data_IF_300272365036
#
_entry.id   IF_300272365036
#
_cell.length_a   1.000
_cell.length_b   1.000
_cell.length_c   1.000
_cell.angle_alpha   90.00
_cell.angle_beta   90.00
_cell.angle_gamma   90.00
#
_symmetry.space_group_name_H-M   'P 1'
#
loop_
_entity.id
_entity.type
_entity.pdbx_description
1 polymer ?
#
# COMPACT_ATOMS: atom_id res chain seq x y z
N UNK A 1 -20.59 -1.85 -3.62
CA UNK A 1 -19.31 -1.51 -2.94
C UNK A 1 -19.21 0.28 -3.95
N UNK A 2 -18.48 1.08 -3.33
CA UNK A 2 -17.80 2.18 -3.78
C UNK A 2 -16.94 2.00 -5.04
N UNK A 3 -16.77 2.99 -5.78
CA UNK A 3 -16.02 2.32 -7.49
C UNK A 3 -14.81 3.37 -7.39
N UNK A 4 -14.90 4.64 -6.71
CA UNK A 4 -13.80 5.57 -6.62
C UNK A 4 -13.97 6.44 -5.06
N UNK A 5 -12.48 6.72 -4.58
CA UNK A 5 -12.77 7.29 -3.18
C UNK A 5 -14.00 8.97 -3.09
N UNK A 6 -14.41 8.81 -2.45
CA UNK A 6 -14.70 10.39 -1.75
C UNK A 6 -14.05 11.24 -0.76
N UNK A 7 -13.18 11.93 -0.77
CA UNK A 7 -12.74 12.77 0.24
C UNK A 7 -13.49 13.09 1.34
N UNK A 8 -15.26 14.00 0.82
CA UNK A 8 -16.07 14.18 1.70
C UNK A 8 -16.55 13.21 2.66
N UNK A 9 -17.02 12.05 2.13
CA UNK A 9 -16.65 10.80 3.46
C UNK A 9 -15.42 10.57 4.27
N UNK A 10 -14.60 11.26 3.98
CA UNK A 10 -13.50 10.82 4.88
C UNK A 10 -13.33 11.86 5.74
N UNK A 11 -13.93 13.06 5.19
CA UNK A 11 -13.93 14.19 5.78
C UNK A 11 -14.99 13.79 7.19
N UNK A 12 -16.13 13.64 6.59
CA UNK A 12 -17.43 13.47 7.46
C UNK A 12 -17.45 12.67 8.57
N UNK A 13 -16.68 11.44 8.61
CA UNK A 13 -15.82 10.38 9.63
C UNK A 13 -15.55 10.94 10.42
N UNK A 14 -14.26 12.00 10.19
CA UNK A 14 -13.29 12.52 10.77
C UNK A 14 -14.05 13.28 11.73
N UNK A 15 -14.85 14.56 11.27
CA UNK A 15 -15.02 15.31 12.10
C UNK A 15 -16.51 14.54 13.15
N UNK A 16 -17.05 13.78 12.77
CA UNK A 16 -18.01 13.27 13.30
C UNK A 16 -17.02 12.21 14.56
N UNK A 17 -15.53 11.66 14.47
CA UNK A 17 -15.25 11.34 15.29
C UNK A 17 -14.55 12.50 16.31
N UNK A 18 -14.01 13.47 15.62
CA UNK A 18 -13.39 14.64 16.17
C UNK A 18 -14.00 15.09 17.20
N UNK A 19 -15.72 15.60 17.01
CA UNK A 19 -16.23 16.10 17.56
C UNK A 19 -16.86 15.35 18.88
N UNK A 20 -17.16 14.01 18.80
CA UNK A 20 -17.15 12.96 19.85
C UNK A 20 -16.48 13.37 20.77
N UNK A 21 -15.42 12.98 20.08
CA UNK A 21 -13.86 12.92 21.60
C UNK A 21 -13.78 14.06 22.00
N UNK A 22 -14.34 15.08 21.08
CA UNK A 22 -13.61 16.38 22.04
C UNK A 22 -14.76 16.58 23.43
N UNK A 23 -16.08 15.92 22.84
CA UNK A 23 -17.07 16.02 23.88
C UNK A 23 -16.63 15.17 24.76
N UNK A 24 -16.29 14.15 24.56
CA UNK A 24 -16.05 13.11 26.41
C UNK A 24 -14.88 13.83 26.58
N UNK A 25 -13.81 14.26 25.90
CA UNK A 25 -12.63 14.75 26.57
C UNK A 25 -12.58 15.88 27.48
N UNK A 26 -13.83 16.70 26.88
CA UNK A 26 -14.43 17.62 28.14
C UNK A 26 -15.18 17.55 29.01
N UNK A 27 -16.08 16.33 29.04
CA UNK A 27 -16.83 15.78 30.47
C UNK A 27 -16.12 15.35 31.12
N UNK A 28 -15.08 14.54 30.63
CA UNK A 28 -13.78 13.92 31.51
C UNK A 28 -12.91 14.87 32.12
N UNK A 29 -12.46 16.40 32.04
CA UNK A 29 -11.97 17.27 32.53
C UNK A 29 -12.93 17.85 33.61
N UNK A 30 -13.83 18.09 33.12
CA UNK A 30 -14.70 18.98 34.07
C UNK A 30 -14.98 17.74 35.65
N UNK A 31 -14.80 16.50 35.17
CA UNK A 31 -14.99 15.62 36.57
C UNK A 31 -13.56 15.54 37.39
N UNK A 32 -11.89 16.22 36.80
CA UNK A 32 -10.88 16.31 37.43
C UNK A 32 -10.70 17.27 38.08
N UNK A 33 -10.11 17.69 39.08
CA UNK A 33 -9.35 18.87 39.56
C UNK A 33 -8.84 19.89 39.07
N UNK A 34 -8.79 21.07 38.41
CA UNK A 34 -7.56 21.73 37.46
C UNK A 34 -6.29 21.32 38.00
N UNK A 35 -5.81 21.20 36.68
CA UNK A 35 -4.31 21.24 36.63
C UNK A 35 -3.94 22.33 37.44
N UNK A 36 -2.30 22.24 38.26
CA UNK A 36 -1.91 23.35 38.60
C UNK A 36 -0.86 23.82 37.27
N UNK A 37 -1.46 24.61 36.62
CA UNK A 37 -0.67 25.08 34.92
C UNK A 37 -1.67 25.17 34.04
N UNK A 38 -1.24 26.04 33.45
CA UNK A 38 -1.93 26.52 32.30
C UNK A 38 -1.93 25.30 30.70
N UNK A 39 -1.91 24.55 30.86
CA UNK A 39 -2.33 22.95 29.99
C UNK A 39 -3.47 23.43 29.43
N UNK A 40 -3.42 24.06 28.00
CA UNK A 40 -4.55 24.12 26.99
C UNK A 40 -4.85 22.55 26.87
N UNK A 41 -6.35 22.50 27.17
CA UNK A 41 -6.56 21.12 26.91
C UNK A 41 -6.49 20.45 25.51
N UNK A 42 -5.50 19.55 25.03
CA UNK A 42 -5.86 18.67 23.69
C UNK A 42 -7.22 19.01 22.93
N UNK A 43 -7.46 19.74 22.14
CA UNK A 43 -8.46 19.36 21.11
C UNK A 43 -8.68 19.05 19.78
N UNK A 44 -8.82 18.09 19.13
CA UNK A 44 -8.40 17.45 17.98
C UNK A 44 -9.66 18.46 16.69
N UNK A 45 -8.48 19.11 15.59
CA UNK A 45 -9.36 20.10 15.14
C UNK A 45 -10.42 19.36 13.87
N UNK A 46 -11.24 19.85 13.74
CA UNK A 46 -12.51 19.37 12.98
C UNK A 46 -12.06 19.36 12.01
N UNK A 47 -11.23 20.76 11.21
CA UNK A 47 -10.67 20.63 9.58
C UNK A 47 -9.69 20.07 9.88
N UNK A 48 -9.40 19.18 8.86
CA UNK A 48 -8.09 18.46 8.80
C UNK A 48 -6.78 19.44 7.83
N UNK A 49 -6.98 20.25 7.55
CA UNK A 49 -6.73 20.76 6.45
C UNK A 49 -5.68 21.54 7.80
N UNK A 50 -6.26 22.37 8.65
CA UNK A 50 -5.49 23.14 9.96
C UNK A 50 -5.29 22.23 11.32
N UNK A 51 -5.08 20.87 11.20
CA UNK A 51 -4.38 19.69 11.86
C UNK A 51 -2.62 20.17 12.06
N UNK A 52 -2.33 20.32 12.71
CA UNK A 52 -0.60 20.15 13.04
C UNK A 52 -0.56 18.48 13.19
N UNK A 53 0.38 18.40 12.43
CA UNK A 53 0.88 16.98 12.13
C UNK A 53 0.98 16.07 13.15
N UNK A 54 1.60 15.85 14.31
CA UNK A 54 1.47 15.71 15.19
C UNK A 54 0.04 15.22 15.83
N UNK A 55 -0.71 16.39 15.92
CA UNK A 55 -2.42 16.39 16.70
C UNK A 55 -2.69 15.26 15.14
N UNK A 56 -2.72 15.17 13.79
CA UNK A 56 -3.36 14.37 13.28
C UNK A 56 -3.02 12.98 12.96
N UNK A 57 -1.61 13.33 13.38
CA UNK A 57 -0.92 11.33 13.55
C UNK A 57 -1.89 11.07 14.90
N UNK A 58 -1.72 11.87 15.74
CA UNK A 58 -2.56 10.94 17.12
C UNK A 58 -4.12 10.71 17.15
N UNK A 59 -4.57 11.80 16.53
CA UNK A 59 -6.22 11.69 15.82
C UNK A 59 -6.25 10.65 15.08
N UNK A 60 -5.41 10.21 14.34
CA UNK A 60 -5.69 8.98 13.35
C UNK A 60 -5.49 7.81 14.26
N UNK A 61 -4.49 7.78 15.52
CA UNK A 61 -3.92 6.08 15.87
C UNK A 61 -5.37 5.78 17.07
N UNK A 62 -6.27 7.35 17.64
CA UNK A 62 -7.25 7.41 18.74
C UNK A 62 -8.26 6.65 17.08
N UNK A 63 -8.96 7.10 16.43
CA UNK A 63 -9.28 6.87 14.97
C UNK A 63 -9.93 5.60 15.12
N UNK A 64 -8.66 4.81 15.01
CA UNK A 64 -8.33 3.38 14.22
C UNK A 64 -8.86 2.44 15.23
N UNK A 65 -9.27 2.93 16.35
CA UNK A 65 -9.41 1.72 17.28
C UNK A 65 -10.88 2.30 17.38
N UNK A 66 -11.64 4.05 17.55
CA UNK A 66 -12.83 4.29 18.39
C UNK A 66 -13.58 5.01 17.20
N UNK A 67 -13.17 4.97 15.97
CA UNK A 67 -14.39 4.71 14.83
C UNK A 67 -15.59 4.25 15.27
N UNK A 68 -16.44 4.89 15.03
CA UNK A 68 -17.80 3.83 14.52
C UNK A 68 -18.63 4.31 13.24
N UNK A 69 -19.11 3.46 13.01
CA UNK A 69 -20.77 4.03 12.12
C UNK A 69 -21.78 4.69 13.00
N UNK A 70 -23.10 4.79 12.04
CA UNK A 70 -23.93 5.74 12.23
C UNK A 70 -24.78 4.60 13.51
N UNK A 71 -24.63 3.29 13.10
CA UNK A 71 -25.28 2.50 14.45
C UNK A 71 -24.32 2.46 15.61
N UNK A 72 -23.64 2.95 15.62
CA UNK A 72 -22.63 2.92 16.93
C UNK A 72 -21.61 1.17 16.89
N UNK A 73 -21.57 0.49 15.73
CA UNK A 73 -20.55 -0.90 15.71
C UNK A 73 -19.81 -0.28 14.79
N UNK A 74 -18.26 -1.11 15.15
CA UNK A 74 -17.15 -0.67 14.77
C UNK A 74 -17.26 -0.87 12.75
N UNK A 75 -16.20 -0.32 12.67
CA UNK A 75 -16.12 -0.13 11.18
C UNK A 75 -15.33 -1.72 10.81
N UNK A 76 -15.86 -2.28 9.69
CA UNK A 76 -14.68 -3.41 9.17
C UNK A 76 -13.50 -3.28 9.01
N UNK A 77 -12.27 -3.69 9.19
CA UNK A 77 -11.23 -3.38 8.97
C UNK A 77 -10.67 -2.90 7.31
N UNK A 78 -11.22 -3.62 6.06
CA UNK A 78 -11.42 -2.69 5.08
C UNK A 78 -12.11 -1.56 4.83
N UNK A 79 -13.35 -1.69 5.43
CA UNK A 79 -13.99 0.27 5.50
C UNK A 79 -13.40 0.78 5.93
N UNK A 80 -12.61 0.54 7.32
CA UNK A 80 -11.72 1.53 8.04
C UNK A 80 -10.73 1.71 7.23
N UNK A 81 -10.07 0.71 6.26
CA UNK A 81 -9.32 1.44 5.29
C UNK A 81 -9.36 2.26 4.15
N UNK A 82 -10.29 1.90 3.98
CA UNK A 82 -10.82 3.14 2.88
C UNK A 82 -11.54 4.58 3.28
N UNK A 83 -11.76 4.72 4.52
CA UNK A 83 -11.92 5.98 5.21
C UNK A 83 -10.64 6.52 5.37
N UNK A 84 -9.88 5.98 5.61
CA UNK A 84 -8.25 6.44 5.51
C UNK A 84 -7.24 7.05 4.67
N UNK A 85 -7.95 6.19 3.16
CA UNK A 85 -7.96 6.85 1.97
C UNK A 85 -8.43 7.51 1.20
N UNK A 86 -9.44 7.89 1.78
CA UNK A 86 -10.39 8.96 1.59
C UNK A 86 -10.08 10.40 2.20
N UNK A 87 -9.38 10.48 3.59
CA UNK A 87 -8.92 11.54 4.24
C UNK A 87 -7.23 11.82 3.48
N UNK A 88 -6.51 10.95 3.42
CA UNK A 88 -5.32 10.80 2.36
C UNK A 88 -5.84 11.67 1.05
N UNK A 89 -6.71 11.41 0.74
CA UNK A 89 -7.24 12.01 -0.96
C UNK A 89 -7.53 13.52 -0.75
N UNK A 90 -8.73 13.61 0.46
CA UNK A 90 -9.17 15.12 1.35
C UNK A 90 -7.72 15.80 1.47
N UNK A 91 -6.87 15.62 2.01
CA UNK A 91 -5.79 16.20 2.19
C UNK A 91 -4.75 16.51 1.10
N UNK A 92 -4.32 15.44 -0.10
CA UNK A 92 -3.82 15.71 -0.83
C UNK A 92 -4.39 17.07 -1.87
N UNK A 93 -5.64 16.84 -2.29
CA UNK A 93 -6.52 17.57 -2.62
C UNK A 93 -6.80 18.91 -2.36
N UNK A 94 -6.49 19.11 -0.86
CA UNK A 94 -6.40 20.88 -1.09
C UNK A 94 -5.09 20.84 -0.46
N UNK A 95 -4.38 20.18 -1.02
CA UNK A 95 -2.77 21.14 -0.98
C UNK A 95 -2.08 20.55 0.20
N UNK A 96 -2.10 20.26 1.11
CA UNK A 96 -1.59 19.34 2.27
C UNK A 96 -0.99 18.17 1.23
N UNK A 97 0.56 18.16 1.42
CA UNK A 97 1.73 17.50 1.16
C UNK A 97 2.16 15.85 1.56
N UNK A 98 1.61 16.03 3.24
CA UNK A 98 1.67 14.51 4.07
C UNK A 98 0.92 13.57 3.29
N UNK A 99 1.88 12.49 3.58
CA UNK A 99 1.41 11.06 3.04
C UNK A 99 1.34 10.23 4.22
N UNK A 100 0.10 10.34 5.38
CA UNK A 100 -0.39 9.37 6.14
C UNK A 100 0.21 7.91 6.29
N UNK A 101 0.47 7.49 5.34
CA UNK A 101 0.86 5.68 4.72
C UNK A 101 2.31 5.58 4.87
N UNK A 102 3.08 6.68 4.91
CA UNK A 102 4.84 6.69 4.23
C UNK A 102 5.63 7.64 5.17
N UNK A 103 4.92 8.97 5.61
CA UNK A 103 5.63 9.88 6.03
C UNK A 103 5.80 9.08 7.59
N UNK A 104 7.22 9.42 8.13
CA UNK A 104 8.03 8.86 9.04
C UNK A 104 7.18 9.40 10.66
N UNK A 105 6.57 10.73 10.59
CA UNK A 105 5.64 11.29 11.40
C UNK A 105 4.57 10.25 11.76
N UNK A 106 3.85 9.85 10.66
CA UNK A 106 2.96 8.76 10.81
C UNK A 106 2.60 7.20 11.07
N UNK A 107 4.37 6.95 11.75
CA UNK A 107 4.77 5.47 12.20
C UNK A 107 3.88 5.13 13.14
N UNK A 108 3.19 5.47 13.69
CA UNK A 108 2.29 4.71 15.08
C UNK A 108 0.81 4.84 14.12
N UNK A 109 0.42 5.99 13.77
CA UNK A 109 -1.01 5.38 13.08
C UNK A 109 -0.95 4.24 12.38
N UNK A 110 0.33 4.09 11.20
CA UNK A 110 0.70 2.90 10.52
C UNK A 110 0.68 1.82 11.04
N UNK A 111 1.03 1.76 12.41
CA UNK A 111 1.61 0.55 13.26
C UNK A 111 -0.14 0.02 13.73
N UNK A 112 -1.09 1.18 14.17
CA UNK A 112 -2.07 0.56 14.71
C UNK A 112 -3.11 0.56 13.33
N UNK A 113 -3.16 1.18 12.20
CA UNK A 113 -3.59 0.49 11.17
C UNK A 113 -3.24 -0.71 10.37
N UNK A 114 -1.88 -1.57 10.92
CA UNK A 114 -1.19 -2.66 10.39
C UNK A 114 -2.03 -3.59 11.50
N UNK A 115 -1.63 -3.32 12.72
CA UNK A 115 -2.81 -4.34 13.51
C UNK A 115 -4.29 -4.72 13.47
N UNK A 116 -5.06 -4.02 13.05
CA UNK A 116 -6.21 -3.76 12.68
C UNK A 116 -6.23 -4.69 11.27
N UNK A 117 -5.63 -4.49 10.52
CA UNK A 117 -5.52 -5.12 8.55
C UNK A 117 -5.06 -6.44 8.72
N UNK A 118 -3.96 -6.83 9.82
CA UNK A 118 -3.11 -8.24 9.75
C UNK A 118 -4.29 -9.87 9.93
N UNK A 119 -4.99 -9.53 10.48
CA UNK A 119 -5.80 -10.68 10.03
C UNK A 119 -6.97 -10.34 9.45
N UNK A 120 -6.73 -9.48 8.22
CA UNK A 120 -8.09 -9.77 7.61
C UNK A 120 -7.76 -10.93 6.84
N UNK A 121 -8.76 -11.91 6.55
CA UNK A 121 -9.18 -12.89 5.45
C UNK A 121 -9.99 -12.27 4.61
N UNK A 122 -9.93 -12.94 3.19
CA UNK A 122 -11.05 -12.62 2.68
C UNK A 122 -12.67 -13.34 2.65
N UNK A 123 -13.54 -12.26 2.68
CA UNK A 123 -14.74 -12.66 3.01
C UNK A 123 -15.18 -14.08 2.08
N UNK A 124 -15.31 -15.22 2.46
CA UNK A 124 -16.28 -16.00 1.48
C UNK A 124 -17.65 -16.68 1.70
N UNK A 125 -18.48 -16.11 0.77
CA UNK A 125 -20.03 -16.45 0.73
C UNK A 125 -20.01 -18.40 1.37
N UNK A 126 -21.39 -18.28 1.78
CA UNK A 126 -21.81 -19.74 2.07
C UNK A 126 -21.44 -20.75 0.49
N UNK A 127 -21.75 -19.54 -0.91
CA UNK A 127 -21.88 -20.08 -2.15
C UNK A 127 -20.18 -20.45 -2.70
N UNK A 128 -19.75 -20.08 -2.33
CA UNK A 128 -17.92 -20.34 -2.10
C UNK A 128 -17.16 -18.68 -3.17
N UNK A 129 -18.16 -17.92 -3.35
CA UNK A 129 -17.29 -16.36 -3.41
C UNK A 129 -16.76 -15.71 -2.83
N UNK A 130 -15.62 -14.62 -3.27
CA UNK A 130 -15.01 -14.29 -2.54
C UNK A 130 -15.99 -12.69 -2.53
N UNK A 131 -16.54 -12.17 -0.98
CA UNK A 131 -17.24 -11.23 -1.11
C UNK A 131 -16.09 -9.96 -1.36
N UNK A 132 -16.06 -9.11 -1.88
CA UNK A 132 -15.15 -7.87 -2.31
C UNK A 132 -14.93 -6.72 -1.67
N UNK A 133 -13.61 -6.63 -1.47
CA UNK A 133 -13.03 -5.75 -0.67
C UNK A 133 -13.51 -4.41 -1.15
N UNK A 134 -13.84 -3.34 -0.26
CA UNK A 134 -14.16 -1.95 -0.04
C UNK A 134 -13.48 -1.42 -0.83
N UNK A 135 -11.87 -1.74 -1.18
CA UNK A 135 -10.41 -0.88 -1.58
C UNK A 135 -10.51 -1.45 -2.93
N UNK A 136 -9.88 -0.42 -3.86
CA UNK A 136 -10.20 -0.87 -5.08
C UNK A 136 -9.02 -0.50 -5.35
N UNK A 137 -7.85 -1.14 -6.66
CA UNK A 137 -6.85 -0.50 -6.84
C UNK A 137 -6.48 1.01 -7.53
N UNK A 138 -7.89 0.92 -7.98
CA UNK A 138 -8.03 2.57 -8.76
C UNK A 138 -7.91 3.63 -7.59
N UNK A 139 -8.72 3.48 -6.60
CA UNK A 139 -8.28 4.22 -5.14
C UNK A 139 -7.22 4.79 -5.09
N UNK A 140 -6.14 3.70 -4.87
CA UNK A 140 -4.72 4.00 -4.50
C UNK A 140 -4.32 4.88 -5.83
N UNK A 141 -4.44 4.70 -6.91
CA UNK A 141 -3.91 5.47 -7.60
C UNK A 141 -4.59 6.78 -7.42
N UNK A 142 -6.12 7.16 -7.55
CA UNK A 142 -6.68 8.52 -7.39
C UNK A 142 -5.75 9.11 -5.94
N UNK A 143 -5.36 8.82 -5.15
CA UNK A 143 -5.02 9.40 -3.50
C UNK A 143 -3.57 9.15 -3.54
N UNK A 144 -3.04 8.24 -4.86
CA UNK A 144 -1.07 8.61 -4.80
C UNK A 144 -0.74 7.73 -4.23
N UNK A 145 -1.41 6.67 -3.69
CA UNK A 145 -1.06 5.87 -2.91
C UNK A 145 0.18 4.09 -4.26
N UNK A 146 -0.34 4.54 -4.81
CA UNK A 146 -0.13 4.00 -6.35
C UNK A 146 0.77 5.04 -7.29
N UNK A 147 2.09 4.44 -7.35
CA UNK A 147 3.04 5.61 -8.41
C UNK A 147 3.97 5.46 -8.26
N UNK A 148 5.00 6.72 -9.36
CA UNK A 148 6.08 7.35 -9.07
C UNK A 148 6.54 8.73 -8.07
N UNK A 149 5.70 9.17 -7.37
CA UNK A 149 5.66 10.43 -7.07
C UNK A 149 6.55 10.68 -5.73
N UNK A 150 6.87 9.52 -4.41
CA UNK A 150 7.91 9.56 -4.12
C UNK A 150 8.44 8.45 -3.86
N UNK A 151 9.47 8.42 -3.15
CA UNK A 151 10.34 7.14 -3.21
C UNK A 151 9.61 5.54 -2.60
N UNK A 152 8.73 6.21 -1.43
CA UNK A 152 7.70 4.98 -0.83
C UNK A 152 6.96 4.90 -1.87
N UNK A 153 6.69 5.65 -2.41
CA UNK A 153 4.98 5.41 -3.04
C UNK A 153 5.53 4.28 -4.38
N UNK A 154 6.57 4.69 -5.18
CA UNK A 154 7.18 3.58 -5.98
C UNK A 154 7.23 2.23 -5.39
N UNK A 155 8.33 1.85 -4.30
CA UNK A 155 8.16 0.95 -3.76
C UNK A 155 6.74 0.14 -3.19
N UNK A 156 5.91 0.92 -3.03
CA UNK A 156 4.50 0.48 -2.72
C UNK A 156 4.11 0.06 -4.17
N UNK A 157 4.07 0.55 -5.15
CA UNK A 157 3.61 0.25 -6.24
C UNK A 157 4.37 -0.95 -7.38
N UNK A 158 5.69 -1.39 -7.12
CA UNK A 158 6.41 -2.37 -6.97
C UNK A 158 5.98 -3.82 -6.55
N UNK A 159 5.71 -3.40 -5.48
CA UNK A 159 5.50 -4.40 -4.61
C UNK A 159 4.33 -4.93 -4.39
N UNK A 160 2.69 -4.45 -5.03
CA UNK A 160 1.64 -4.10 -5.63
C UNK A 160 1.43 -4.90 -6.78
N UNK A 161 2.57 -4.69 -7.87
CA UNK A 161 2.52 -5.54 -8.99
C UNK A 161 2.59 -6.96 -8.93
N UNK A 162 3.86 -6.68 -7.66
CA UNK A 162 4.65 -8.47 -7.25
C UNK A 162 3.43 -8.64 -6.84
N UNK A 163 2.88 -8.32 -6.09
CA UNK A 163 1.73 -9.30 -4.96
C UNK A 163 0.93 -9.66 -6.50
N UNK A 164 0.12 -8.97 -7.53
CA UNK A 164 -0.51 -9.22 -7.94
C UNK A 164 -0.92 -10.10 -9.22
N UNK A 165 1.03 -9.60 -9.70
CA UNK A 165 1.11 -10.48 -10.78
C UNK A 165 2.32 -11.22 -10.80
N UNK A 166 3.16 -11.66 -9.66
CA UNK A 166 4.07 -12.74 -9.13
C UNK A 166 3.11 -13.45 -8.39
N UNK A 167 1.98 -13.25 -7.93
CA UNK A 167 1.67 -14.08 -6.60
C UNK A 167 1.98 -14.19 -5.17
N UNK A 168 3.17 -13.23 -5.03
CA UNK A 168 3.56 -12.69 -4.07
C UNK A 168 2.95 -12.76 -2.59
N UNK A 169 2.69 -13.36 -1.69
CA UNK A 169 1.48 -13.39 -1.00
C UNK A 169 2.27 -13.15 0.37
N UNK A 170 3.27 -13.42 0.95
CA UNK A 170 3.92 -13.61 2.08
C UNK A 170 5.20 -12.60 2.23
N UNK A 171 5.70 -12.08 2.97
CA UNK A 171 6.47 -11.47 3.61
C UNK A 171 8.44 -12.22 3.06
N UNK A 172 8.03 -13.66 3.48
CA UNK A 172 8.89 -14.30 2.90
C UNK A 172 9.25 -14.62 1.25
N UNK A 173 7.97 -14.11 0.80
CA UNK A 173 8.37 -14.67 -0.87
C UNK A 173 8.62 -13.29 -1.57
N UNK A 174 8.45 -12.13 -0.79
CA UNK A 174 8.78 -11.05 -1.44
C UNK A 174 10.33 -10.58 -0.80
N UNK A 175 10.58 -11.22 0.53
CA UNK A 175 12.29 -11.25 1.11
C UNK A 175 13.27 -11.86 0.20
N UNK A 176 12.51 -12.95 -0.44
CA UNK A 176 13.27 -13.95 -1.43
C UNK A 176 13.24 -13.01 -2.87
N UNK A 177 12.69 -12.26 -2.91
CA UNK A 177 12.65 -11.54 -4.49
C UNK A 177 14.43 -10.69 -4.48
N UNK A 178 14.85 -11.04 -5.74
CA UNK A 178 15.99 -10.25 -5.91
C UNK A 178 16.23 -9.85 -7.33
N UNK A 179 17.01 -8.62 -7.48
CA UNK A 179 17.02 -7.65 -9.06
C UNK A 179 17.66 -8.98 -9.96
N UNK A 180 18.53 -10.03 -9.28
CA UNK A 180 18.72 -10.65 -10.06
C UNK A 180 17.70 -11.96 -10.80
N UNK A 181 16.90 -12.09 -10.29
CA UNK A 181 15.56 -12.71 -10.40
C UNK A 181 14.52 -12.19 -11.17
N UNK A 182 14.58 -10.57 -11.33
CA UNK A 182 13.66 -9.99 -12.24
C UNK A 182 13.95 -9.65 -12.96
N UNK A 183 13.50 -10.20 -14.11
CA UNK A 183 14.36 -10.24 -15.89
C UNK A 183 13.56 -9.57 -16.86
N UNK A 184 13.58 -8.40 -17.26
CA UNK A 184 13.20 -7.88 -18.43
C UNK A 184 13.43 -8.91 -19.56
N UNK A 185 12.51 -8.88 -20.62
CA UNK A 185 12.20 -10.24 -21.66
C UNK A 185 11.63 -9.10 -22.71
N UNK A 186 11.94 -9.00 -23.94
CA UNK A 186 11.02 -8.65 -24.99
C UNK A 186 11.07 -9.74 -26.10
N UNK A 187 9.55 -10.36 -26.66
CA UNK A 187 9.20 -10.81 -27.61
C UNK A 187 8.81 -10.42 -28.72
N UNK A 188 9.18 -10.98 -29.79
CA UNK A 188 9.17 -10.47 -31.43
C UNK A 188 7.86 -11.41 -31.63
N UNK A 189 6.43 -10.78 -32.07
CA UNK A 189 5.49 -12.13 -32.56
C UNK A 189 6.15 -12.43 -33.59
N UNK A 190 6.02 -13.48 -33.93
CA UNK A 190 6.50 -14.73 -35.19
C UNK A 190 6.09 -13.82 -36.75
N UNK A 191 4.94 -13.86 -36.16
CA UNK A 191 3.88 -13.25 -37.40
C UNK A 191 3.91 -11.60 -37.75
N UNK A 192 4.54 -11.18 -36.99
CA UNK A 192 4.87 -9.69 -37.60
C UNK A 192 5.87 -9.22 -36.74
N UNK A 193 7.45 -9.22 -37.45
CA UNK A 193 8.60 -8.85 -36.48
C UNK A 193 8.44 -7.68 -35.95
N UNK A 194 7.76 -6.52 -36.82
CA UNK A 194 7.56 -4.88 -35.90
C UNK A 194 6.75 -5.07 -34.59
N UNK A 195 5.86 -6.10 -34.40
CA UNK A 195 5.27 -6.30 -33.01
C UNK A 195 5.76 -6.78 -32.00
N UNK A 196 6.68 -5.90 -30.80
CA UNK A 196 7.19 -6.19 -30.18
C UNK A 196 6.46 -6.59 -28.46
N UNK A 197 6.70 -7.25 -27.70
CA UNK A 197 6.12 -7.34 -26.22
C UNK A 197 6.73 -7.25 -25.62
N UNK A 198 7.08 -5.99 -24.21
CA UNK A 198 8.10 -6.16 -23.29
C UNK A 198 7.37 -6.64 -22.27
N UNK A 199 8.08 -7.75 -21.59
CA UNK A 199 7.18 -8.00 -20.16
C UNK A 199 8.54 -8.03 -18.90
N UNK A 200 8.39 -7.61 -17.81
CA UNK A 200 9.25 -8.52 -16.94
C UNK A 200 8.83 -10.06 -16.20
N UNK A 201 10.09 -10.80 -15.78
CA UNK A 201 9.64 -12.08 -15.45
C UNK A 201 10.24 -12.11 -14.35
N UNK A 202 9.32 -13.13 -13.62
CA UNK A 202 9.41 -13.53 -12.07
C UNK A 202 9.84 -15.31 -11.89
N UNK A 203 10.81 -15.99 -11.98
CA UNK A 203 10.40 -17.39 -12.02
C UNK A 203 9.81 -18.04 -10.68
N UNK A 204 8.71 -18.67 -10.78
CA UNK A 204 8.12 -19.04 -9.70
C UNK A 204 8.87 -20.16 -9.28
N UNK A 205 9.19 -19.71 -7.93
CA UNK A 205 9.83 -21.12 -7.10
C UNK A 205 8.69 -22.46 -6.74
N UNK A 206 8.53 -22.92 -7.93
CA UNK A 206 7.95 -24.58 -7.31
C UNK A 206 9.44 -24.84 -6.29
N UNK A 207 8.83 -25.43 -5.16
CA UNK A 207 9.66 -25.50 -4.50
C UNK A 207 11.27 -26.73 -5.14
N UNK A 208 12.44 -26.03 -4.26
CA UNK A 208 13.58 -26.05 -4.42
C UNK A 208 13.20 -27.22 -6.12
N UNK A 209 13.81 -26.56 -7.15
CA UNK A 209 14.22 -27.37 -8.81
C UNK A 209 15.17 -28.21 -8.51
N UNK A 210 15.15 -29.36 -8.31
CA UNK A 210 15.62 -30.25 -8.40
C UNK A 210 16.99 -30.67 -9.80
N UNK A 211 18.38 -30.32 -9.18
CA UNK A 211 19.29 -29.98 -9.82
C UNK A 211 19.49 -30.52 -10.78
N UNK A 212 19.30 -30.08 -12.38
CA UNK A 212 18.77 -30.73 -13.73
C UNK A 212 17.50 -30.55 -14.25
N UNK A 213 16.48 -29.76 -13.47
CA UNK A 213 14.97 -29.57 -14.23
C UNK A 213 15.45 -28.39 -15.49
N UNK A 214 14.85 -28.31 -16.46
CA UNK A 214 14.95 -27.31 -17.77
C UNK A 214 13.94 -26.33 -16.97
N UNK A 215 14.30 -25.68 -16.70
CA UNK A 215 13.33 -24.00 -16.57
C UNK A 215 11.97 -23.71 -18.23
N UNK A 216 10.86 -23.85 -18.08
CA UNK A 216 9.79 -23.90 -19.02
C UNK A 216 8.99 -22.31 -18.70
N UNK A 217 8.60 -22.09 -19.90
CA UNK A 217 8.21 -20.65 -19.87
C UNK A 217 6.59 -20.48 -19.23
N UNK A 218 6.15 -21.32 -18.70
CA UNK A 218 5.58 -21.41 -17.76
C UNK A 218 5.37 -21.60 -16.62
N UNK A 219 7.07 -21.65 -16.11
CA UNK A 219 7.11 -21.78 -14.67
C UNK A 219 7.36 -20.46 -14.27
N UNK A 220 7.20 -18.95 -15.41
CA UNK A 220 7.84 -17.91 -15.00
C UNK A 220 6.06 -17.45 -15.11
N UNK A 221 6.18 -16.01 -14.08
CA UNK A 221 5.26 -15.09 -14.00
C UNK A 221 5.69 -13.80 -14.94
N UNK A 222 4.69 -13.48 -15.62
CA UNK A 222 4.93 -11.86 -15.97
C UNK A 222 4.42 -10.78 -16.11
N UNK A 223 4.88 -9.32 -15.62
CA UNK A 223 4.23 -8.24 -15.86
C UNK A 223 4.20 -7.74 -17.29
N UNK A 224 3.25 -7.65 -17.72
CA UNK A 224 3.23 -7.22 -19.26
C UNK A 224 3.31 -5.64 -19.01
N UNK A 225 3.66 -4.95 -20.45
CA UNK A 225 3.25 -3.58 -21.00
C UNK A 225 2.09 -2.89 -21.17
N UNK A 226 2.11 -1.57 -20.49
CA UNK A 226 0.55 -1.19 -20.32
C UNK A 226 0.89 0.24 -21.26
N UNK A 227 0.91 0.31 -22.58
CA UNK A 227 1.35 1.11 -23.45
C UNK A 227 0.19 2.33 -23.62
N UNK A 228 -1.02 2.10 -22.99
CA UNK A 228 -2.04 2.98 -22.84
C UNK A 228 -1.93 3.94 -21.84
N UNK A 229 -1.56 3.53 -20.35
CA UNK A 229 -1.17 4.63 -19.88
C UNK A 229 0.12 4.64 -19.45
N UNK A 230 1.55 5.05 -19.36
CA UNK A 230 2.77 4.85 -19.55
C UNK A 230 2.93 4.92 -17.54
N UNK A 231 1.79 6.02 -17.14
CA UNK A 231 2.64 6.24 -15.77
C UNK A 231 1.89 5.00 -14.77
N UNK A 232 1.22 4.11 -15.03
CA UNK A 232 0.58 3.05 -14.57
C UNK A 232 1.04 1.90 -15.44
N UNK A 233 2.56 1.75 -16.15
CA UNK A 233 2.94 0.76 -16.86
C UNK A 233 3.95 0.14 -15.79
N UNK A 234 3.91 -1.28 -15.20
CA UNK A 234 4.92 -2.26 -14.56
C UNK A 234 6.38 -1.99 -15.39
N UNK A 235 6.07 -2.18 -16.27
CA UNK A 235 7.83 -2.27 -17.08
C UNK A 235 8.32 -0.54 -17.01
N UNK A 236 7.74 0.51 -17.17
CA UNK A 236 8.34 2.12 -16.88
C UNK A 236 8.87 2.16 -15.49
N UNK A 237 7.61 2.20 -14.34
CA UNK A 237 8.13 1.78 -13.40
C UNK A 237 8.96 1.62 -12.47
N UNK A 238 9.02 0.04 -13.18
CA UNK A 238 10.42 -0.74 -12.77
C UNK A 238 11.79 0.21 -13.41
N UNK A 239 11.83 0.57 -14.45
CA UNK A 239 12.87 1.19 -15.13
C UNK A 239 12.74 2.27 -14.27
N UNK A 240 12.19 3.32 -13.74
CA UNK A 240 12.62 4.62 -13.15
C UNK A 240 12.99 3.80 -11.74
N UNK A 241 12.43 2.70 -11.08
CA UNK A 241 13.14 2.23 -10.18
C UNK A 241 14.42 1.91 -10.33
N UNK A 242 14.62 1.37 -10.94
CA UNK A 242 16.53 1.01 -11.65
C UNK A 242 17.30 2.44 -11.49
N UNK A 243 16.46 3.18 -12.24
CA UNK A 243 17.34 4.10 -12.55
C UNK A 243 17.44 5.11 -11.12
N UNK A 244 16.88 5.23 -10.50
CA UNK A 244 16.62 5.62 -9.13
C UNK A 244 17.48 5.00 -7.96
N UNK A 245 17.67 3.75 -8.08
CA UNK A 245 18.59 3.07 -7.37
C UNK A 245 19.89 2.90 -8.01
N UNK A 246 20.99 2.90 -6.50
CA UNK A 246 22.24 2.81 -6.99
C UNK A 246 22.72 1.90 -7.69
N UNK A 247 24.00 2.35 -8.73
CA UNK A 247 24.44 1.17 -9.77
C UNK A 247 25.06 -0.10 -9.17
N UNK A 248 25.50 -0.21 -8.16
CA UNK A 248 26.38 -1.01 -7.11
C UNK A 248 24.88 -2.35 -6.86
N UNK A 249 24.15 -2.10 -6.94
CA UNK A 249 22.53 -2.69 -6.57
C UNK A 249 22.18 -3.69 -7.35
N UNK A 250 22.44 -3.21 -8.81
CA UNK A 250 21.88 -3.92 -10.40
C UNK A 250 22.74 -5.13 -10.14
N UNK A 251 21.95 -6.17 -10.30
CA UNK A 251 22.49 -7.99 -10.49
C UNK A 251 22.72 -8.61 -9.45
N UNK A 252 22.71 -7.70 -7.95
CA UNK A 252 22.69 -8.33 -6.32
C UNK A 252 21.17 -9.75 -6.75
N UNK A 253 21.93 -10.44 -5.57
CA UNK A 253 21.01 -11.99 -5.83
C UNK A 253 20.02 -12.05 -4.44
N UNK A 254 20.31 -11.37 -3.75
CA UNK A 254 19.72 -11.10 -2.07
C UNK A 254 18.75 -9.97 -1.73
N UNK A 255 18.47 -8.97 -2.75
CA UNK A 255 17.20 -7.92 -2.17
C UNK A 255 16.79 -7.35 -3.76
N UNK A 256 15.53 -6.91 -3.59
CA UNK A 256 14.89 -6.39 -4.63
C UNK A 256 14.20 -5.14 -3.93
N UNK A 257 14.01 -4.81 -2.76
CA UNK A 257 13.44 -3.42 -2.26
C UNK A 257 13.84 -2.96 -1.50
N UNK A 258 14.79 -1.98 -1.70
CA UNK A 258 16.09 -0.80 -1.06
C UNK A 258 14.81 0.32 -0.31
N UNK A 259 15.59 0.51 1.06
CA UNK A 259 15.29 1.46 1.95
C UNK A 259 15.16 3.29 1.33
N UNK A 260 14.23 3.24 1.11
CA UNK A 260 14.28 5.05 0.35
C UNK A 260 14.41 5.65 1.39
N UNK A 261 15.69 6.95 0.65
CA UNK A 261 16.63 7.97 1.36
C UNK A 261 15.35 8.70 2.31
N UNK A 262 15.50 8.94 3.62
CA UNK A 262 14.52 9.93 4.46
C UNK A 262 14.14 11.35 3.71
N UNK A 263 15.38 12.18 3.15
CA UNK A 263 15.51 13.17 2.74
C UNK A 263 15.62 13.22 1.44
N UNK A 264 14.77 13.20 0.38
CA UNK A 264 15.33 13.14 -1.14
C UNK A 264 14.54 14.27 -1.96
N UNK A 265 15.01 15.01 -2.73
CA UNK A 265 13.96 15.68 -3.81
C UNK A 265 13.64 14.93 -4.99
N UNK A 266 12.33 15.18 -5.52
CA UNK A 266 11.82 14.00 -6.96
C UNK A 266 12.70 14.04 -7.95
N UNK A 267 13.52 15.04 -8.48
CA UNK A 267 14.29 15.55 -9.24
C UNK A 267 15.88 14.80 -8.64
N UNK A 268 16.08 14.34 -7.57
CA UNK A 268 17.13 13.66 -7.07
C UNK A 268 17.52 12.44 -7.90
N UNK A 269 18.81 12.39 -8.57
CA UNK A 269 19.05 11.00 -9.43
C UNK A 269 19.57 9.41 -8.83
N UNK A 270 19.11 9.40 -7.32
CA UNK A 270 19.03 8.69 -6.24
C UNK A 270 18.15 8.46 -5.56
N UNK A 271 17.14 7.76 -5.15
CA UNK A 271 16.37 7.64 -3.83
C UNK A 271 16.08 6.79 -3.39
N UNK A 272 17.10 5.88 -3.35
CA UNK A 272 17.63 4.75 -2.60
C UNK A 272 18.79 4.59 -1.95
N UNK A 273 18.93 3.78 -1.60
CA UNK A 273 19.80 3.19 -0.55
C UNK A 273 20.76 2.01 -0.72
N UNK A 274 21.52 1.51 -0.74
CA UNK A 274 22.08 0.15 -0.82
C UNK A 274 21.52 -1.02 0.35
N UNK A 275 20.61 -0.45 1.34
CA UNK A 275 20.18 -1.56 2.16
C UNK A 275 18.97 -1.62 1.90
N UNK A 276 18.65 -2.99 2.26
CA UNK A 276 16.84 -3.64 1.99
C UNK A 276 16.16 -3.15 3.37
N UNK A 277 14.76 -3.13 2.47
CA UNK A 277 13.60 -1.99 3.64
C UNK A 277 13.94 -3.26 4.77
N UNK A 278 13.64 -3.16 6.10
CA UNK A 278 12.88 -4.57 7.26
C UNK A 278 12.04 -5.23 6.47
N UNK A 279 11.70 -6.22 7.73
CA UNK A 279 11.05 -7.13 7.64
C UNK A 279 9.43 -6.36 8.29
N UNK A 280 9.80 -6.00 9.15
CA UNK A 280 8.51 -4.71 9.96
C UNK A 280 7.49 -4.00 8.39
N UNK A 281 8.80 -2.93 7.95
CA UNK A 281 7.79 -2.30 7.09
C UNK A 281 8.00 -2.99 5.88
N UNK A 282 8.20 -3.93 5.19
CA UNK A 282 7.68 -5.06 4.02
C UNK A 282 6.23 -5.60 4.76
N UNK A 283 6.16 -6.05 6.50
CA UNK A 283 5.16 -6.51 6.46
C UNK A 283 4.01 -5.51 6.08
N UNK A 284 3.95 -4.06 7.21
CA UNK A 284 2.79 -3.16 7.50
C UNK A 284 2.62 -2.96 5.71
N UNK A 285 3.43 -2.72 4.73
CA UNK A 285 2.99 -2.19 3.65
C UNK A 285 2.36 -3.45 2.69
N UNK A 286 2.68 -4.31 2.88
CA UNK A 286 1.87 -6.04 1.98
C UNK A 286 0.83 -5.94 2.63
N UNK A 287 0.57 -6.11 4.33
CA UNK A 287 -0.89 -5.88 4.76
C UNK A 287 -1.94 -4.72 4.17
N UNK A 288 -1.68 -4.06 3.81
CA UNK A 288 -2.15 -2.76 3.26
C UNK A 288 -2.53 -3.73 1.80
N UNK A 289 -1.76 -4.02 0.96
CA UNK A 289 -1.90 -4.40 -0.36
C UNK A 289 -2.39 -5.75 -0.47
N UNK A 290 -2.71 -6.68 0.34
CA UNK A 290 -3.81 -7.96 0.65
C UNK A 290 -4.52 -7.49 0.94
N UNK A 291 -5.70 -6.40 1.28
CA UNK A 291 -7.17 -5.98 1.57
C UNK A 291 -7.19 -5.15 0.16
N UNK A 292 -6.52 -5.15 -0.65
CA UNK A 292 -7.18 -4.82 -2.34
C UNK A 292 -8.31 -5.95 -2.54
N UNK A 293 -8.80 -5.16 -3.44
CA UNK A 293 -10.07 -6.26 -3.95
C UNK A 293 -9.39 -7.05 -5.15
N UNK A 294 -8.30 -6.44 -6.00
CA UNK A 294 -7.97 -6.55 -7.27
C UNK A 294 -6.60 -7.98 -6.92
N UNK A 295 -6.22 -8.00 -5.74
CA UNK A 295 -5.19 -8.49 -5.26
C UNK A 295 -5.89 -10.24 -4.75
N UNK A 296 -7.17 -10.04 -3.77
CA UNK A 296 -7.68 -10.63 -3.62
C UNK A 296 -8.39 -11.43 -4.58
N UNK A 297 -9.00 -11.01 -5.11
CA UNK A 297 -9.35 -11.88 -6.90
C UNK A 297 -8.21 -12.51 -7.39
N UNK A 298 -7.04 -11.74 -7.45
CA UNK A 298 -5.90 -12.57 -8.22
C UNK A 298 -5.75 -13.40 -7.30
N UNK A 299 -5.61 -13.85 -6.49
CA UNK A 299 -5.31 -14.52 -5.51
C UNK A 299 -6.09 -16.18 -5.55
N UNK A 300 -7.40 -15.47 -5.61
CA UNK A 300 -8.72 -16.54 -5.54
C UNK A 300 -8.42 -17.24 -6.85
N UNK A 301 -8.34 -17.05 -7.98
CA UNK A 301 -8.06 -17.46 -9.43
C UNK A 301 -7.00 -18.03 -9.17
N UNK A 302 -6.08 -17.83 -9.16
CA UNK A 302 -4.75 -18.60 -8.98
C UNK A 302 -4.76 -19.75 -7.90
N UNK A 303 -5.71 -19.96 -6.89
CA UNK A 303 -5.90 -20.85 -6.33
C UNK A 303 -6.98 -21.65 -6.70
N UNK A 304 -7.64 -21.09 -7.36
CA UNK A 304 -8.51 -22.21 -8.28
C UNK A 304 -8.21 -23.31 -9.34
N UNK A 305 -7.00 -22.32 -9.85
CA UNK A 305 -6.18 -23.21 -10.51
C UNK A 305 -5.11 -23.83 -10.32
N UNK A 306 -4.84 -24.08 -9.49
CA UNK A 306 -3.99 -25.24 -8.41
C UNK A 306 -4.56 -25.87 -7.91
N UNK A 307 -6.29 -26.25 -7.99
CA UNK A 307 -6.95 -27.60 -7.61
C UNK A 307 -6.97 -28.32 -8.57
N UNK A 308 -6.98 -27.77 -10.17
CA UNK A 308 -7.44 -28.58 -11.38
C UNK A 308 -5.94 -29.10 -12.25
#
# INVERSE_FOLDING_TARGET
LPQSLKPEEGLEVWKSWAQTKNAEMEKESQNRLAPIGRRQLLRFQEDLISSAVAELNYGLCLMTREARNSEGEPYDPDVLYYIFLCIQKYLFENGRVDDIFSDLYYIRFTEWLHEVLKDVQPRITSLGYVLPSHVTEEMLWECKQLGAHSPATLLTTLMFFNTKYFLLKTVDQHMKLAFSKVLRQTKKNPSNPKDKSTSIRYLKALGIHQAGQKVTDDMYAEQTENPENPLRCPIKLYDFYLFKCPQTVKGRNDTFYLTPEPVVAPNSPIWYSIQPISREQMEQMLTRILVIREIQEAIAVANVSTMH
#
